data_IF_900821830763
#
_entry.id   IF_900821830763
#
_cell.length_a   1.000
_cell.length_b   1.000
_cell.length_c   1.000
_cell.angle_alpha   90.00
_cell.angle_beta   90.00
_cell.angle_gamma   90.00
#
_symmetry.space_group_name_H-M   'P 1'
#
loop_
_entity.id
_entity.type
_entity.pdbx_description
1 polymer ?
#
# COMPACT_ATOMS: atom_id res chain seq x y z
N UNK A 1 5.77 2.18 13.72
CA UNK A 1 4.30 1.93 13.50
C UNK A 1 4.64 0.08 14.62
N UNK A 2 3.57 -0.10 15.40
CA UNK A 2 3.66 -1.27 15.93
C UNK A 2 3.02 -2.66 14.78
N UNK A 3 2.01 -1.96 14.29
CA UNK A 3 1.49 -3.62 13.23
C UNK A 3 1.14 -2.50 12.14
N UNK A 4 0.34 -2.95 11.09
CA UNK A 4 -0.27 -2.63 9.36
C UNK A 4 -1.29 -1.29 9.71
N UNK A 5 -2.29 -2.00 10.87
CA UNK A 5 -3.70 -1.15 10.85
C UNK A 5 -3.49 0.27 11.25
N UNK A 6 -1.88 0.80 11.80
CA UNK A 6 -1.54 2.20 12.06
C UNK A 6 -1.10 2.98 10.95
N UNK A 7 -1.39 2.57 9.49
CA UNK A 7 -0.85 2.79 8.40
C UNK A 7 -2.15 3.58 8.11
N UNK A 8 -2.35 5.08 7.77
CA UNK A 8 -3.52 5.55 7.15
C UNK A 8 -3.63 5.61 5.74
N UNK A 9 -4.90 5.45 5.31
CA UNK A 9 -5.10 5.00 4.04
C UNK A 9 -5.65 6.42 3.49
N UNK A 10 -5.00 6.98 2.41
CA UNK A 10 -4.92 8.00 2.09
C UNK A 10 -6.67 7.39 0.68
N UNK A 11 -7.51 8.64 1.26
CA UNK A 11 -8.71 9.06 -0.06
C UNK A 11 -8.38 9.52 -1.10
N UNK A 12 -8.71 9.25 -2.55
CA UNK A 12 -8.05 10.34 -2.90
C UNK A 12 -9.59 10.80 -4.34
N UNK A 13 -9.50 11.96 -5.43
CA UNK A 13 -10.72 12.25 -5.76
C UNK A 13 -11.42 11.70 -6.20
N UNK A 14 -13.00 11.02 -6.23
CA UNK A 14 -13.99 10.44 -6.84
C UNK A 14 -13.78 10.93 -8.33
N UNK A 15 -12.96 11.52 -8.86
CA UNK A 15 -13.10 12.10 -10.28
C UNK A 15 -11.98 10.59 -10.80
N UNK A 16 -11.15 9.87 -10.16
CA UNK A 16 -9.84 8.99 -10.77
C UNK A 16 -10.91 7.95 -11.41
N UNK A 17 -11.81 7.59 -10.47
CA UNK A 17 -12.69 5.94 -10.58
C UNK A 17 -14.01 6.63 -11.80
N UNK A 18 -14.25 8.21 -11.66
CA UNK A 18 -16.02 8.58 -12.37
C UNK A 18 -15.48 8.67 -13.79
N UNK A 19 -14.04 9.65 -13.92
CA UNK A 19 -13.49 9.97 -15.36
C UNK A 19 -12.29 9.27 -15.36
N UNK A 20 -12.05 9.23 -16.91
CA UNK A 20 -10.72 8.49 -17.63
C UNK A 20 -10.40 9.35 -18.30
N UNK A 21 -9.41 9.98 -18.42
CA UNK A 21 -8.40 10.90 -19.12
C UNK A 21 -9.71 12.22 -19.47
N UNK A 22 -10.10 12.65 -18.21
CA UNK A 22 -10.88 14.08 -17.99
C UNK A 22 -12.29 13.49 -18.76
N UNK A 23 -12.80 12.33 -19.11
CA UNK A 23 -14.12 12.11 -19.50
C UNK A 23 -14.82 11.31 -18.97
N UNK A 24 -15.68 11.23 -18.56
CA UNK A 24 -17.16 10.97 -17.68
C UNK A 24 -17.07 9.32 -17.57
N UNK A 25 -16.97 8.16 -17.28
CA UNK A 25 -17.15 6.77 -17.52
C UNK A 25 -18.55 6.45 -17.22
N UNK A 26 -18.27 6.94 -15.88
CA UNK A 26 -19.71 6.27 -14.64
C UNK A 26 -20.95 7.28 -15.16
N UNK A 27 -22.17 6.83 -14.27
CA UNK A 27 -23.83 7.84 -13.87
C UNK A 27 -22.89 9.10 -13.48
N UNK A 28 -23.68 10.41 -13.67
CA UNK A 28 -23.19 11.45 -13.08
C UNK A 28 -24.16 11.32 -11.64
N UNK A 29 -23.70 11.90 -10.86
CA UNK A 29 -23.22 12.07 -9.03
C UNK A 29 -23.32 10.40 -8.61
N UNK A 30 -22.76 9.61 -8.99
CA UNK A 30 -22.76 8.55 -8.73
C UNK A 30 -21.57 8.60 -7.51
N UNK A 31 -21.66 7.79 -6.08
CA UNK A 31 -20.81 7.94 -5.07
C UNK A 31 -19.91 6.97 -5.38
N UNK A 32 -18.30 7.03 -4.86
CA UNK A 32 -17.20 6.00 -4.83
C UNK A 32 -16.26 5.70 -3.62
N UNK A 33 -15.96 4.61 -3.71
CA UNK A 33 -14.90 4.86 -2.45
C UNK A 33 -13.40 5.16 -3.36
N UNK A 34 -11.98 5.75 -3.00
CA UNK A 34 -11.33 5.74 -3.90
C UNK A 34 -9.96 5.31 -2.84
N UNK A 35 -9.99 4.50 -1.74
CA UNK A 35 -8.59 4.07 -1.05
C UNK A 35 -7.72 4.19 -2.16
N UNK A 36 -6.30 4.92 -2.28
CA UNK A 36 -5.49 4.90 -3.10
C UNK A 36 -4.16 3.74 -2.76
N UNK A 37 -4.36 3.08 -1.35
CA UNK A 37 -3.63 2.19 -0.84
C UNK A 37 -4.13 0.76 -0.38
N UNK A 38 -3.60 -0.08 -0.10
CA UNK A 38 -4.07 -1.14 0.66
C UNK A 38 -2.98 -1.53 1.92
N UNK A 39 -2.92 -2.83 3.16
CA UNK A 39 -2.36 -3.02 3.77
C UNK A 39 -1.91 -4.25 3.73
N UNK A 40 -1.22 -4.99 2.87
CA UNK A 40 -0.40 -6.76 2.98
C UNK A 40 -0.02 -7.35 3.94
N UNK A 41 -0.75 -8.09 5.54
CA UNK A 41 0.03 -8.46 6.41
C UNK A 41 1.33 -9.08 5.77
N UNK A 42 2.44 -8.96 6.33
CA UNK A 42 3.47 -9.67 5.84
C UNK A 42 3.30 -11.19 6.02
N UNK A 43 2.89 -12.11 6.40
CA UNK A 43 2.49 -13.68 6.73
C UNK A 43 2.21 -14.02 5.07
N UNK A 44 1.77 -13.00 4.27
CA UNK A 44 1.63 -13.08 2.72
C UNK A 44 2.42 -12.96 1.78
N UNK A 45 3.93 -12.60 2.66
CA UNK A 45 4.96 -11.77 1.85
C UNK A 45 6.09 -12.87 1.79
N UNK A 46 7.15 -13.19 0.93
CA UNK A 46 7.40 -14.06 0.72
C UNK A 46 9.27 -13.29 1.36
N UNK A 47 9.40 -12.16 0.53
CA UNK A 47 10.71 -11.62 0.64
C UNK A 47 10.57 -9.89 0.21
N UNK A 48 11.41 -9.60 0.93
CA UNK A 48 11.52 -7.70 0.62
C UNK A 48 13.03 -7.43 -0.01
N UNK A 49 12.45 -7.21 -1.04
CA UNK A 49 14.10 -6.55 -1.68
C UNK A 49 14.64 -5.44 -1.49
N UNK A 50 15.78 -5.03 -0.75
CA UNK A 50 16.36 -3.62 -0.81
C UNK A 50 17.86 -3.52 -1.52
N UNK A 51 17.95 -2.16 -1.76
CA UNK A 51 19.39 -2.26 -2.07
C UNK A 51 20.83 -2.64 -1.22
N UNK A 52 20.09 -2.99 0.48
CA UNK A 52 20.89 -3.55 1.15
C UNK A 52 20.64 -5.31 1.47
N UNK A 53 19.97 -6.01 0.60
CA UNK A 53 20.06 -7.08 0.11
C UNK A 53 18.37 -7.85 0.47
N UNK A 54 18.34 -9.31 0.81
CA UNK A 54 16.81 -9.67 0.57
C UNK A 54 16.50 -9.87 2.51
N UNK A 55 15.67 -9.12 2.65
CA UNK A 55 14.90 -10.35 3.91
C UNK A 55 14.17 -10.70 4.04
N UNK A 56 13.59 -11.71 4.80
CA UNK A 56 13.35 -13.19 5.23
C UNK A 56 12.75 -13.08 6.22
N UNK A 57 11.19 -13.80 6.52
CA UNK A 57 10.74 -13.80 7.56
C UNK A 57 11.49 -14.57 8.92
N UNK A 58 11.46 -13.82 10.07
CA UNK A 58 10.90 -12.89 10.62
C UNK A 58 11.31 -11.58 10.22
N UNK A 59 10.54 -10.44 9.79
CA UNK A 59 10.86 -9.08 9.10
C UNK A 59 11.37 -8.42 10.54
N UNK A 60 11.05 -8.89 11.62
CA UNK A 60 11.55 -7.68 13.17
C UNK A 60 12.78 -7.90 13.07
N UNK A 61 13.51 -9.22 13.12
CA UNK A 61 14.65 -9.69 13.13
C UNK A 61 15.85 -9.20 11.69
N UNK A 62 15.05 -9.38 10.66
CA UNK A 62 16.15 -9.57 9.39
C UNK A 62 15.78 -8.17 8.74
N UNK A 63 15.03 -7.15 9.06
CA UNK A 63 15.10 -5.97 8.77
C UNK A 63 15.94 -5.04 9.30
N UNK A 64 16.23 -4.69 10.54
CA UNK A 64 17.24 -4.11 11.12
C UNK A 64 18.40 -4.99 11.09
N UNK A 65 19.23 -5.87 10.56
CA UNK A 65 20.13 -6.63 10.51
C UNK A 65 20.61 -6.09 9.25
N UNK A 66 19.84 -5.86 8.27
CA UNK A 66 20.41 -5.40 6.82
C UNK A 66 20.74 -4.27 6.72
N UNK A 67 20.80 -3.13 7.87
CA UNK A 67 21.20 -1.79 8.17
C UNK A 67 21.68 -1.49 9.20
N UNK A 68 22.53 -2.73 10.07
CA UNK A 68 23.45 -2.46 11.20
C UNK A 68 24.80 -2.34 10.43
N UNK A 69 25.22 -1.78 9.75
CA UNK A 69 26.85 -1.71 9.09
C UNK A 69 26.80 0.18 9.26
#
# INVERSE_FOLDING_TARGET
LSDGDRIPIEERSPSEVTHLCGQPVAPEGIDVANPAFDVTPNRLVTAIVTEAGIARPPYGETIPALFST
#
